data_IF_807540833646
#
_entry.id   IF_807540833646
#
_cell.length_a   1.000
_cell.length_b   1.000
_cell.length_c   1.000
_cell.angle_alpha   90.00
_cell.angle_beta   90.00
_cell.angle_gamma   90.00
#
_symmetry.space_group_name_H-M   'P 1'
#
loop_
_entity.id
_entity.type
_entity.pdbx_description
1 polymer ?
#
# COMPACT_ATOMS: atom_id res chain seq x y z
N UNK A 1 -28.98 -10.81 27.79
CA UNK A 1 -28.77 -10.93 26.30
C UNK A 1 -27.28 -10.82 26.58
N UNK A 2 -26.53 -11.88 26.49
CA UNK A 2 -25.16 -12.17 26.24
C UNK A 2 -24.49 -10.89 25.98
N UNK A 3 -23.22 -10.58 26.09
CA UNK A 3 -22.72 -9.59 25.70
C UNK A 3 -21.86 -10.38 24.58
N UNK A 4 -21.41 -9.97 23.45
CA UNK A 4 -20.49 -10.58 22.57
C UNK A 4 -19.10 -10.17 23.08
N UNK A 5 -18.01 -11.14 23.25
CA UNK A 5 -16.67 -10.96 23.63
C UNK A 5 -15.91 -10.44 22.87
N UNK A 6 -15.53 -8.91 22.68
CA UNK A 6 -14.12 -8.39 21.42
C UNK A 6 -13.65 -9.06 21.35
N UNK A 7 -13.16 -10.09 20.41
CA UNK A 7 -12.17 -10.31 20.22
C UNK A 7 -10.85 -9.91 19.62
N UNK A 8 -9.61 -10.47 19.53
CA UNK A 8 -8.68 -9.24 18.89
C UNK A 8 -8.79 -9.33 18.03
N UNK A 9 -9.36 -10.37 16.64
CA UNK A 9 -9.83 -10.26 15.17
C UNK A 9 -10.98 -9.30 15.14
N UNK A 10 -12.05 -8.62 16.08
CA UNK A 10 -13.05 -8.33 15.95
C UNK A 10 -12.06 -6.39 16.29
N UNK A 11 -11.09 -6.51 16.84
CA UNK A 11 -10.19 -5.73 17.38
C UNK A 11 -9.63 -4.88 15.85
N UNK A 12 -9.06 -6.06 15.10
CA UNK A 12 -7.98 -5.61 14.44
C UNK A 12 -8.90 -5.27 12.84
N UNK A 13 -10.32 -6.05 13.02
CA UNK A 13 -11.34 -4.92 11.73
C UNK A 13 -12.02 -3.90 12.45
N UNK A 14 -12.24 -3.58 13.94
CA UNK A 14 -12.68 -2.11 13.86
C UNK A 14 -11.52 -0.89 13.72
N UNK A 15 -10.35 -1.44 13.99
CA UNK A 15 -8.69 -0.51 13.81
C UNK A 15 -9.29 -0.33 12.42
N UNK A 16 -9.33 -1.25 11.55
CA UNK A 16 -9.13 -0.90 10.19
C UNK A 16 -9.97 -0.17 9.33
N UNK A 17 -11.47 -0.23 9.97
CA UNK A 17 -12.49 0.20 9.34
C UNK A 17 -12.58 1.55 10.11
N UNK A 18 -11.95 1.77 11.09
CA UNK A 18 -11.61 3.49 11.59
C UNK A 18 -10.44 4.47 10.81
N UNK A 19 -9.62 3.44 9.85
CA UNK A 19 -8.77 3.99 8.95
C UNK A 19 -8.87 4.46 8.24
N UNK A 20 -9.87 3.22 7.54
CA UNK A 20 -10.94 3.62 6.32
C UNK A 20 -11.93 4.54 6.35
N UNK A 21 -12.51 4.70 7.61
CA UNK A 21 -13.81 5.55 7.30
C UNK A 21 -13.01 7.37 7.51
N UNK A 22 -11.61 7.20 8.20
CA UNK A 22 -10.62 8.67 8.07
C UNK A 22 -10.68 9.21 7.05
N UNK A 23 -10.31 7.87 5.75
CA UNK A 23 -9.61 8.64 4.79
C UNK A 23 -8.41 8.55 4.76
N UNK A 24 -7.49 7.94 5.24
CA UNK A 24 -5.91 8.21 5.04
C UNK A 24 -5.38 7.07 4.28
N UNK A 25 -5.95 6.17 4.09
CA UNK A 25 -5.30 5.29 3.11
C UNK A 25 -5.73 5.86 1.39
N UNK A 26 -6.92 6.34 1.30
CA UNK A 26 -7.13 7.27 -0.09
C UNK A 26 -5.89 8.64 0.01
N UNK A 27 -5.64 9.18 1.34
CA UNK A 27 -4.85 10.35 1.46
C UNK A 27 -3.27 9.34 0.82
N UNK A 28 -3.02 8.07 1.83
CA UNK A 28 -1.67 7.76 1.11
C UNK A 28 -1.63 7.12 -0.41
N UNK A 29 -2.95 6.78 -1.10
CA UNK A 29 -2.78 6.41 -2.50
C UNK A 29 -2.29 7.91 -3.12
N UNK A 30 -2.82 8.41 -2.92
CA UNK A 30 -2.85 10.13 -3.49
C UNK A 30 -1.53 10.86 -3.16
N UNK A 31 -0.91 10.56 -2.49
CA UNK A 31 0.34 11.00 -2.13
C UNK A 31 1.59 9.73 -2.63
N UNK A 32 0.44 8.30 -2.80
CA UNK A 32 1.48 7.31 -3.99
C UNK A 32 1.78 8.48 -5.61
N UNK A 33 0.56 8.72 -5.80
CA UNK A 33 0.51 9.57 -7.06
C UNK A 33 0.70 10.59 -7.26
N UNK A 34 1.23 11.53 -6.56
CA UNK A 34 2.50 12.39 -6.34
C UNK A 34 4.07 12.23 -6.57
N UNK A 35 4.12 11.16 -5.85
CA UNK A 35 5.68 10.73 -6.00
C UNK A 35 5.63 9.96 -6.92
N UNK A 36 4.66 9.12 -8.20
CA UNK A 36 5.05 8.55 -9.61
C UNK A 36 5.04 9.78 -10.37
N UNK A 37 4.48 10.84 -10.35
CA UNK A 37 3.97 12.07 -11.12
C UNK A 37 5.34 12.70 -10.61
N UNK A 38 6.06 13.01 -9.65
CA UNK A 38 7.50 13.39 -9.33
C UNK A 38 8.70 12.89 -10.30
N UNK A 39 8.10 12.12 -9.86
CA UNK A 39 9.33 10.93 -10.81
C UNK A 39 9.15 10.83 -12.74
N UNK A 40 7.88 10.95 -12.86
CA UNK A 40 7.89 11.49 -14.65
C UNK A 40 8.31 12.82 -14.61
N UNK A 41 7.95 13.63 -13.82
CA UNK A 41 8.37 15.28 -14.51
C UNK A 41 10.04 14.98 -14.13
N UNK A 42 10.87 14.89 -13.20
CA UNK A 42 11.85 14.74 -12.93
C UNK A 42 12.97 13.68 -14.23
N UNK A 43 12.01 13.24 -14.62
CA UNK A 43 12.34 12.09 -15.79
C UNK A 43 12.77 13.04 -17.17
N UNK A 44 11.46 13.91 -17.47
CA UNK A 44 11.39 14.82 -18.56
C UNK A 44 12.71 16.15 -18.54
N UNK A 45 12.60 16.31 -17.25
CA UNK A 45 13.60 17.20 -17.18
C UNK A 45 15.08 16.68 -17.27
N UNK A 46 15.47 15.82 -16.57
CA UNK A 46 16.71 15.41 -16.32
C UNK A 46 16.91 14.52 -18.22
N UNK A 47 16.27 14.26 -18.94
CA UNK A 47 16.64 14.25 -20.84
C UNK A 47 16.63 15.82 -21.06
N UNK A 48 16.28 16.93 -20.34
CA UNK A 48 16.28 18.20 -20.97
C UNK A 48 15.05 18.43 -21.80
N UNK A 49 13.85 17.71 -21.33
CA UNK A 49 12.15 18.90 -21.35
C UNK A 49 12.06 17.65 -22.79
N UNK A 50 10.59 17.99 -22.74
CA UNK A 50 9.78 17.06 -23.70
C UNK A 50 10.26 16.70 -24.85
N UNK A 51 10.81 17.96 -25.94
CA UNK A 51 11.24 16.78 -27.09
C UNK A 51 12.32 16.40 -27.14
N UNK A 52 13.41 15.90 -26.65
CA UNK A 52 14.41 15.13 -25.88
C UNK A 52 13.96 13.91 -25.14
N UNK A 53 13.13 13.85 -24.55
CA UNK A 53 12.50 12.82 -24.53
C UNK A 53 11.26 11.92 -24.97
N UNK A 54 10.63 12.48 -25.94
CA UNK A 54 10.26 11.86 -27.31
C UNK A 54 11.09 11.33 -27.81
N UNK A 55 12.19 11.84 -28.14
CA UNK A 55 13.37 11.13 -29.06
C UNK A 55 13.95 10.64 -28.43
N UNK A 56 14.13 10.19 -26.75
CA UNK A 56 14.60 8.91 -26.04
C UNK A 56 13.61 8.00 -26.95
N UNK A 57 12.31 8.42 -26.43
CA UNK A 57 11.08 7.31 -26.38
C UNK A 57 11.01 6.67 -28.09
N UNK A 58 11.40 7.46 -28.80
CA UNK A 58 11.23 6.78 -30.01
C UNK A 58 12.64 6.10 -30.45
N UNK A 59 13.88 6.43 -29.91
CA UNK A 59 15.17 5.53 -30.33
C UNK A 59 14.61 4.18 -29.46
N UNK A 60 14.32 3.89 -27.98
CA UNK A 60 14.01 3.12 -27.62
C UNK A 60 13.09 2.41 -28.05
N UNK A 61 12.30 2.61 -28.43
CA UNK A 61 10.51 1.98 -29.12
C UNK A 61 11.75 1.12 -30.58
N UNK A 62 12.25 1.85 -31.09
CA UNK A 62 12.71 1.29 -32.41
C UNK A 62 14.13 -0.01 -32.23
N UNK A 63 15.03 0.18 -30.66
CA UNK A 63 15.52 -0.66 -29.91
C UNK A 63 14.23 -1.71 -29.67
N UNK A 64 13.74 -1.77 -29.16
CA UNK A 64 13.01 -3.25 -28.77
C UNK A 64 12.91 -3.57 -30.23
N UNK A 65 11.90 -2.78 -31.17
CA UNK A 65 11.67 -3.61 -32.55
C UNK A 65 12.90 -4.42 -32.53
N UNK A 66 13.46 -4.26 -33.03
CA UNK A 66 15.36 -4.42 -33.70
C UNK A 66 15.18 -5.65 -32.62
N UNK A 67 15.26 -5.73 -31.68
CA UNK A 67 15.47 -6.53 -30.30
C UNK A 67 14.69 -8.47 -30.64
N UNK A 68 12.97 -7.74 -31.21
CA UNK A 68 12.37 -8.93 -30.92
C UNK A 68 12.85 -9.86 -32.68
N UNK A 69 13.20 -8.50 -33.30
CA UNK A 69 13.32 -9.36 -34.84
C UNK A 69 14.18 -10.12 -34.61
N UNK A 70 15.55 -10.05 -33.70
CA UNK A 70 17.01 -11.14 -33.94
C UNK A 70 16.41 -11.90 -32.79
N UNK A 71 15.80 -11.55 -31.89
CA UNK A 71 15.37 -13.07 -31.56
C UNK A 71 14.35 -14.06 -32.28
N UNK A 72 13.38 -13.41 -32.87
CA UNK A 72 12.66 -14.19 -33.80
C UNK A 72 13.69 -14.86 -35.25
N UNK A 73 14.76 -14.69 -35.27
CA UNK A 73 15.94 -14.91 -35.96
C UNK A 73 16.79 -16.62 -35.35
N UNK A 74 16.10 -16.30 -34.16
CA UNK A 74 17.38 -16.91 -32.79
C UNK A 74 18.28 -16.54 -32.45
N UNK A 75 18.81 -15.28 -32.62
CA UNK A 75 19.61 -14.48 -31.52
C UNK A 75 19.10 -14.54 -30.22
N UNK A 76 20.26 -14.95 -29.74
CA UNK A 76 19.97 -14.43 -28.09
C UNK A 76 21.05 -13.42 -27.82
N UNK A 77 21.03 -12.20 -27.45
CA UNK A 77 21.96 -11.39 -26.89
C UNK A 77 21.41 -10.66 -25.50
N UNK A 78 22.28 -10.06 -24.81
CA UNK A 78 21.60 -9.12 -23.32
C UNK A 78 22.31 -7.83 -24.14
N UNK A 79 21.15 -7.12 -23.87
CA UNK A 79 20.57 -5.57 -24.30
C UNK A 79 21.06 -5.13 -22.81
N UNK A 80 21.92 -3.74 -22.98
CA UNK A 80 21.60 -3.00 -21.50
C UNK A 80 20.12 -2.11 -21.36
N UNK A 81 19.52 -2.54 -20.19
CA UNK A 81 17.68 -1.99 -19.96
C UNK A 81 18.26 -0.56 -20.05
N UNK A 82 17.44 -0.30 -20.93
CA UNK A 82 17.55 1.02 -21.50
C UNK A 82 16.00 1.66 -20.40
N UNK A 83 15.01 0.55 -20.31
CA UNK A 83 13.76 0.72 -19.70
C UNK A 83 13.88 0.29 -17.82
N UNK A 84 13.41 1.03 -17.44
CA UNK A 84 13.51 0.99 -15.78
C UNK A 84 11.89 1.49 -15.26
N UNK A 85 11.57 0.47 -13.96
CA UNK A 85 10.37 1.00 -13.20
C UNK A 85 10.83 2.20 -12.46
N UNK A 86 12.10 2.70 -12.13
CA UNK A 86 12.01 4.07 -11.18
C UNK A 86 13.18 4.46 -11.67
N UNK A 87 13.64 5.99 -11.35
CA UNK A 87 14.60 7.01 -11.30
C UNK A 87 15.24 7.29 -10.10
N UNK A 88 16.64 6.78 -10.57
CA UNK A 88 17.47 7.62 -8.73
C UNK A 88 17.29 9.35 -8.87
N UNK A 89 16.90 9.70 -8.18
CA UNK A 89 17.05 11.11 -7.61
C UNK A 89 18.02 11.16 -6.75
N UNK A 90 18.44 12.39 -7.07
CA UNK A 90 19.65 13.49 -5.73
C UNK A 90 18.97 14.60 -5.86
N UNK A 91 18.68 15.42 -5.02
CA UNK A 91 18.03 16.45 -4.29
C UNK A 91 18.58 17.53 -3.11
N UNK A 92 19.05 18.45 -3.33
CA UNK A 92 20.06 19.16 -2.45
C UNK A 92 20.79 18.53 -2.04
N UNK A 93 21.57 17.46 -2.78
CA UNK A 93 23.13 16.79 -2.45
C UNK A 93 22.55 15.90 -1.88
N UNK A 94 21.17 15.77 -1.70
CA UNK A 94 20.88 14.07 -0.82
C UNK A 94 20.86 13.47 -1.89
N UNK A 95 21.40 12.00 -2.23
CA UNK A 95 21.03 10.68 -2.67
C UNK A 95 19.54 10.26 -1.97
N UNK A 96 18.40 10.49 -2.56
CA UNK A 96 17.24 10.25 -1.80
C UNK A 96 16.95 8.70 -2.49
N UNK A 97 17.62 8.05 -3.73
CA UNK A 97 17.07 6.75 -4.37
C UNK A 97 16.20 6.73 -4.96
N UNK A 98 15.44 5.55 -5.20
CA UNK A 98 15.13 5.06 -6.60
C UNK A 98 13.61 5.48 -5.99
N UNK A 99 12.70 6.32 -7.33
CA UNK A 99 11.08 6.76 -7.41
C UNK A 99 10.53 6.11 -8.36
N UNK A 100 9.80 4.98 -8.26
CA UNK A 100 8.73 4.19 -9.14
C UNK A 100 8.27 5.52 -9.94
N UNK A 101 7.81 4.84 -11.44
CA UNK A 101 7.14 5.75 -12.08
C UNK A 101 5.63 5.38 -12.14
N UNK A 102 5.75 4.69 -11.29
CA UNK A 102 4.11 3.75 -11.07
C UNK A 102 3.64 2.65 -11.68
N UNK A 103 1.90 2.61 -11.89
CA UNK A 103 1.50 1.51 -12.77
C UNK A 103 0.70 1.86 -13.89
N UNK A 104 0.73 1.25 -14.77
CA UNK A 104 -0.28 1.56 -16.25
C UNK A 104 -2.17 0.79 -15.48
N UNK A 105 -2.60 1.14 -16.09
CA UNK A 105 -3.76 0.70 -16.21
C UNK A 105 -4.67 -0.23 -16.22
N UNK A 106 -3.55 -1.25 -16.23
CA UNK A 106 -3.52 -2.78 -16.45
C UNK A 106 -3.30 -3.25 -14.58
N UNK A 107 -2.11 -2.40 -13.81
CA UNK A 107 -1.93 -2.68 -12.53
C UNK A 107 -0.55 -2.65 -12.92
N UNK A 108 0.11 -2.61 -13.72
CA UNK A 108 1.27 -3.54 -14.34
C UNK A 108 2.64 -2.39 -14.33
N UNK A 109 4.09 -2.25 -13.66
CA UNK A 109 4.79 -1.54 -13.46
C UNK A 109 5.22 -0.76 -14.62
N UNK A 110 5.36 0.54 -14.82
CA UNK A 110 5.38 1.57 -15.88
C UNK A 110 6.77 1.24 -16.39
N UNK A 111 7.18 0.63 -17.35
CA UNK A 111 8.73 0.82 -17.88
C UNK A 111 9.29 1.88 -18.84
N UNK A 112 10.10 2.64 -18.46
CA UNK A 112 10.38 3.62 -18.94
C UNK A 112 11.82 3.87 -19.39
N UNK A 113 12.46 4.59 -20.57
CA UNK A 113 13.72 4.58 -20.59
C UNK A 113 13.91 5.84 -19.34
N UNK A 114 14.90 5.86 -18.56
CA UNK A 114 15.63 6.09 -17.23
C UNK A 114 16.73 7.17 -17.82
N UNK A 115 17.28 7.87 -17.30
CA UNK A 115 18.23 9.05 -17.41
C UNK A 115 19.31 8.01 -16.53
N UNK A 116 20.40 8.23 -16.88
CA UNK A 116 21.57 8.13 -16.38
C UNK A 116 21.54 8.77 -14.84
N UNK A 117 21.84 7.99 -13.88
CA UNK A 117 21.95 8.94 -12.31
C UNK A 117 22.65 10.29 -12.20
N UNK A 118 23.68 10.63 -13.13
CA UNK A 118 24.56 11.79 -12.75
C UNK A 118 23.42 12.81 -13.50
N UNK A 119 22.20 12.44 -14.45
CA UNK A 119 21.10 13.11 -14.79
C UNK A 119 20.22 14.15 -14.06
N UNK A 120 20.14 13.39 -13.25
CA UNK A 120 18.97 13.47 -12.28
C UNK A 120 19.29 14.19 -10.93
N UNK A 121 20.13 15.20 -10.76
CA UNK A 121 20.70 15.64 -9.60
C UNK A 121 20.20 17.23 -9.97
N UNK A 122 19.21 17.51 -8.92
CA UNK A 122 18.38 18.98 -8.71
C UNK A 122 19.19 19.65 -7.38
N UNK A 123 19.14 20.71 -7.34
CA UNK A 123 19.51 21.82 -6.85
C UNK A 123 18.76 21.91 -5.51
N UNK A 124 19.09 22.91 -4.73
CA UNK A 124 17.86 23.38 -3.66
C UNK A 124 16.71 24.11 -3.93
N UNK A 125 17.30 24.93 -5.21
CA UNK A 125 16.19 25.64 -5.69
C UNK A 125 15.03 25.58 -6.96
N UNK A 126 16.04 24.49 -7.41
CA UNK A 126 14.93 23.59 -8.37
C UNK A 126 13.67 23.11 -7.70
N UNK A 127 12.46 22.96 -8.64
CA UNK A 127 11.26 22.81 -8.71
C UNK A 127 11.09 21.68 -7.92
N UNK A 128 11.85 20.59 -8.79
CA UNK A 128 11.55 19.05 -8.10
C UNK A 128 12.06 18.76 -7.03
N UNK A 129 12.79 19.66 -6.28
CA UNK A 129 13.28 19.19 -4.77
C UNK A 129 12.53 20.16 -4.13
N UNK A 130 11.55 21.19 -4.54
CA UNK A 130 10.58 21.90 -3.84
C UNK A 130 9.42 20.77 -3.31
N UNK A 131 8.97 20.81 -4.78
CA UNK A 131 8.14 19.10 -4.71
C UNK A 131 8.44 18.31 -4.02
N UNK A 132 9.51 17.65 -4.00
CA UNK A 132 10.21 16.52 -3.19
C UNK A 132 9.78 16.56 -1.65
N UNK A 133 9.99 17.72 -0.96
CA UNK A 133 10.16 18.53 0.20
C UNK A 133 8.47 18.30 1.02
N UNK A 134 8.05 19.40 0.04
CA UNK A 134 6.46 19.05 0.36
C UNK A 134 5.64 17.38 0.10
N UNK A 135 6.55 16.86 -0.81
CA UNK A 135 5.95 15.03 -0.30
C UNK A 135 6.09 14.73 0.39
N UNK A 136 7.51 14.82 0.84
CA UNK A 136 8.56 14.37 2.43
C UNK A 136 7.62 14.55 3.40
N UNK A 137 7.15 16.00 3.82
CA UNK A 137 6.40 16.60 4.76
C UNK A 137 4.71 16.03 4.74
N UNK A 138 4.33 15.86 3.74
CA UNK A 138 2.98 15.39 3.46
C UNK A 138 2.88 13.88 4.28
N UNK A 139 3.84 13.20 3.50
CA UNK A 139 4.08 11.88 3.90
C UNK A 139 4.18 11.86 5.37
N UNK A 140 4.99 12.77 5.73
CA UNK A 140 4.99 12.63 7.43
C UNK A 140 3.98 12.95 8.19
N UNK A 141 2.94 13.81 7.84
CA UNK A 141 1.74 13.85 8.48
C UNK A 141 0.87 13.40 7.95
N UNK A 142 0.66 12.53 7.30
CA UNK A 142 -0.29 11.50 6.85
C UNK A 142 -0.01 9.68 8.02
N UNK A 143 1.16 9.76 7.64
CA UNK A 143 1.73 8.40 8.77
C UNK A 143 1.52 8.81 9.95
N UNK A 144 1.58 10.56 10.70
CA UNK A 144 1.50 10.35 12.17
C UNK A 144 -0.34 10.77 12.10
N UNK A 145 -0.75 10.68 11.14
CA UNK A 145 -2.25 10.61 11.35
C UNK A 145 -2.42 9.38 11.47
N UNK A 146 -1.90 8.35 11.11
CA UNK A 146 -2.40 7.09 10.49
C UNK A 146 -2.23 6.47 12.15
N UNK A 147 -0.88 6.70 12.43
CA UNK A 147 -0.35 5.89 13.70
C UNK A 147 -1.04 6.42 14.84
N UNK A 148 -1.35 7.93 14.80
CA UNK A 148 -2.86 8.45 16.19
C UNK A 148 -3.89 7.86 15.66
N UNK A 149 -4.59 7.70 15.09
CA UNK A 149 -5.74 6.84 14.86
C UNK A 149 -6.03 5.64 15.01
N UNK A 150 -4.64 4.67 14.75
CA UNK A 150 -4.62 3.64 15.03
C UNK A 150 -4.02 3.22 16.54
N UNK A 151 -3.69 4.27 17.34
CA UNK A 151 -3.11 4.42 18.66
C UNK A 151 -4.70 4.64 19.60
N UNK A 152 -4.70 4.91 19.16
CA UNK A 152 -5.86 6.11 20.09
C UNK A 152 -7.54 4.87 20.07
N UNK A 153 -7.54 4.75 18.79
CA UNK A 153 -8.24 3.49 18.50
C UNK A 153 -8.29 2.01 18.99
N UNK A 154 -6.96 1.45 19.22
CA UNK A 154 -6.38 -0.01 19.91
C UNK A 154 -6.55 1.00 21.94
N UNK A 155 -6.66 2.17 22.06
CA UNK A 155 -6.22 2.21 23.31
C UNK A 155 -7.16 1.70 24.01
N UNK A 156 -8.84 2.82 22.83
CA UNK A 156 -9.96 2.46 23.77
C UNK A 156 -10.95 0.81 23.60
N UNK A 157 -10.47 0.30 22.82
CA UNK A 157 -10.91 -1.36 22.33
C UNK A 157 -10.17 -1.87 23.16
N UNK A 158 -8.78 -1.46 24.18
CA UNK A 158 -8.14 -2.52 24.99
C UNK A 158 -8.45 -2.26 26.69
N UNK A 159 -9.64 -0.58 26.52
CA UNK A 159 -9.93 -0.77 27.59
C UNK A 159 -11.63 -1.49 28.14
N UNK A 160 -11.93 -2.23 27.26
CA UNK A 160 -13.14 -2.97 26.83
C UNK A 160 -12.88 -4.09 26.45
N UNK A 161 -13.94 -4.89 27.23
CA UNK A 161 -13.76 -6.48 27.05
C UNK A 161 -14.99 -6.93 25.96
N UNK A 162 -16.45 -6.11 25.94
CA UNK A 162 -17.25 -6.81 24.79
C UNK A 162 -17.66 -5.60 24.27
N UNK A 163 -18.70 -6.00 23.11
CA UNK A 163 -19.11 -4.90 22.34
C UNK A 163 -20.05 -4.64 23.50
N UNK A 164 -20.75 -4.18 23.87
CA UNK A 164 -21.87 -3.53 24.40
C UNK A 164 -21.12 -2.54 25.41
N UNK A 165 -19.77 -2.59 26.21
CA UNK A 165 -18.98 -1.49 26.81
C UNK A 165 -19.02 -0.65 25.64
N UNK A 166 -18.25 -1.26 24.43
CA UNK A 166 -17.83 -0.28 23.51
C UNK A 166 -18.34 0.55 23.14
N UNK A 167 -19.55 0.42 22.44
CA UNK A 167 -20.77 1.27 22.77
C UNK A 167 -21.27 2.12 23.70
N UNK A 168 -20.92 1.58 25.14
CA UNK A 168 -21.10 2.86 25.72
C UNK A 168 -19.79 4.08 26.06
N UNK A 169 -18.83 3.16 25.83
CA UNK A 169 -17.55 4.38 25.92
C UNK A 169 -17.47 5.05 24.53
N UNK A 170 -17.76 4.84 23.41
CA UNK A 170 -17.44 5.25 21.62
C UNK A 170 -18.80 4.54 21.04
N UNK A 171 -20.17 5.42 21.61
CA UNK A 171 -21.35 4.93 20.77
C UNK A 171 -21.03 4.93 19.09
N UNK A 172 -20.14 6.17 18.31
CA UNK A 172 -19.91 5.91 17.24
C UNK A 172 -19.30 4.58 16.17
N UNK A 173 -18.76 3.51 17.31
CA UNK A 173 -18.49 2.76 17.43
C UNK A 173 -18.99 1.71 16.33
N UNK A 174 -19.98 1.74 16.34
CA UNK A 174 -21.21 0.56 16.05
C UNK A 174 -21.47 0.64 14.14
N UNK A 175 -20.88 2.00 13.48
CA UNK A 175 -20.29 1.65 12.23
C UNK A 175 -18.84 1.76 11.82
N UNK A 176 -18.59 1.07 12.78
CA UNK A 176 -16.82 0.32 12.92
C UNK A 176 -17.07 -1.19 12.87
N UNK A 177 -18.17 -1.44 13.35
CA UNK A 177 -18.54 -2.94 14.21
C UNK A 177 -18.18 -4.06 12.77
N UNK A 178 -17.78 -4.93 12.66
CA UNK A 178 -17.77 -6.07 11.62
C UNK A 178 -19.03 -6.72 11.22
N UNK A 179 -19.28 -6.49 10.04
CA UNK A 179 -20.49 -6.82 9.15
C UNK A 179 -21.44 -8.32 10.05
N UNK A 180 -19.89 -8.88 9.88
CA UNK A 180 -20.52 -10.43 10.97
C UNK A 180 -20.90 -10.44 12.51
N UNK A 181 -20.79 -9.73 13.01
CA UNK A 181 -20.93 -9.00 14.22
C UNK A 181 -22.61 -9.65 14.92
N UNK A 182 -23.34 -9.62 13.55
CA UNK A 182 -24.82 -9.45 13.42
C UNK A 182 -24.73 -11.76 13.66
N UNK A 183 -24.22 -12.30 13.14
CA UNK A 183 -24.29 -13.32 12.88
C UNK A 183 -23.92 -14.26 14.07
N UNK A 184 -23.40 -13.57 14.99
CA UNK A 184 -22.26 -14.01 16.03
C UNK A 184 -23.66 -14.61 17.77
N UNK A 185 -24.71 -14.81 16.67
CA UNK A 185 -25.70 -15.21 17.87
C UNK A 185 -26.75 -16.43 17.09
N UNK A 186 -25.94 -17.21 16.23
CA UNK A 186 -26.50 -18.51 16.25
C UNK A 186 -25.79 -19.42 17.35
N UNK A 187 -26.52 -19.52 18.37
CA UNK A 187 -26.26 -21.14 18.93
C UNK A 187 -25.68 -22.03 18.17
N UNK A 188 -24.10 -22.04 17.97
CA UNK A 188 -23.77 -23.59 17.91
C UNK A 188 -24.40 -24.21 18.79
N UNK A 189 -25.16 -25.65 19.28
CA UNK A 189 -25.76 -26.02 19.98
C UNK A 189 -24.65 -27.07 20.41
N UNK A 190 -24.66 -26.84 21.76
CA UNK A 190 -23.89 -27.02 22.83
C UNK A 190 -23.31 -28.36 22.84
N UNK A 191 -21.98 -28.36 21.54
CA UNK A 191 -21.98 -30.27 21.44
C UNK A 191 -21.48 -30.78 22.74
N UNK A 192 -22.11 -31.42 23.22
CA UNK A 192 -22.28 -32.16 24.56
C UNK A 192 -20.89 -33.36 24.29
N UNK A 193 -20.04 -32.88 25.07
CA UNK A 193 -19.08 -34.12 25.37
C UNK A 193 -19.12 -35.41 24.98
N UNK A 194 -20.45 -36.05 25.27
CA UNK A 194 -20.73 -37.45 24.99
C UNK A 194 -20.83 -37.53 23.45
N UNK A 195 -21.24 -36.52 22.79
CA UNK A 195 -21.64 -37.07 21.15
C UNK A 195 -20.30 -37.04 20.42
N UNK A 196 -19.17 -35.94 20.69
CA UNK A 196 -17.68 -36.32 20.77
C UNK A 196 -17.04 -37.39 20.63
N UNK A 197 -17.27 -37.74 22.14
CA UNK A 197 -16.54 -39.06 22.61
C UNK A 197 -17.44 -40.38 21.51
N UNK A 198 -18.32 -40.12 21.32
CA UNK A 198 -19.32 -41.23 20.35
C UNK A 198 -18.60 -41.46 18.42
N UNK A 199 -18.16 -39.82 18.48
CA UNK A 199 -17.54 -39.66 17.31
C UNK A 199 -16.85 -40.03 16.96
N UNK A 200 -15.44 -40.12 17.70
CA UNK A 200 -14.32 -40.40 18.03
C UNK A 200 -13.87 -41.57 18.11
N UNK A 201 -14.47 -42.38 18.87
CA UNK A 201 -14.55 -44.04 19.04
C UNK A 201 -13.63 -43.81 20.30
N UNK A 202 -13.71 -43.41 21.00
CA UNK A 202 -13.38 -43.23 22.82
C UNK A 202 -14.30 -44.05 23.56
N UNK A 203 -14.02 -44.99 24.20
CA UNK A 203 -14.65 -45.87 25.24
C UNK A 203 -15.50 -44.36 26.34
N UNK A 204 -16.65 -44.81 26.53
CA UNK A 204 -16.83 -43.47 27.59
C UNK A 204 -16.44 -44.85 29.16
N UNK A 205 -15.63 -43.63 30.19
CA UNK A 205 -15.09 -44.95 30.89
C UNK A 205 -16.62 -45.27 32.19
N UNK A 206 -16.83 -46.80 32.52
CA UNK A 206 -17.47 -47.25 33.59
C UNK A 206 -16.95 -46.96 34.30
N UNK A 207 -17.94 -46.29 35.35
CA UNK A 207 -17.37 -46.19 37.00
C UNK A 207 -18.65 -45.73 37.56
#
# INVERSE_FOLDING_TARGET
MSSIRLTTRMKEEIARNALIKSGVFTELEELTKLKNQLALDARVIAFGGKKKTEEVEQLSSKLVAISEELEKLGCSFNSYNVRFTSIYLTVSGRRVGWHSYGKDGNGEDILLPTPTKDKCMFDAEHEITKRFDEICALQQKLEAKKKDIESNTWAVLNSVTTVKRLIEVWPESKELLPKEADKASTALPALRVEDLNKMIGLPSEAA
#
